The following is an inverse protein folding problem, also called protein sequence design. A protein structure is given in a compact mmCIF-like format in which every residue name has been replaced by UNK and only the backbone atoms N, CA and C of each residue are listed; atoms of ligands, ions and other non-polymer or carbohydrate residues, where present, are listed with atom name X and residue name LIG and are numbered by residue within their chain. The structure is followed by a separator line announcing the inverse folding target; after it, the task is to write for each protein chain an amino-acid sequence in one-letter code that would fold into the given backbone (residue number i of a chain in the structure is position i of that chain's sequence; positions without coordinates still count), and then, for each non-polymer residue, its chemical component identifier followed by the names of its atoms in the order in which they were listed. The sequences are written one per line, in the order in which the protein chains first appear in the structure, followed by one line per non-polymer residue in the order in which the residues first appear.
data_IF_050357155929
#
_entry.id   IF_050357155929
#
_cell.length_a   1.000
_cell.length_b   1.000
_cell.length_c   1.000
_cell.angle_alpha   90.00
_cell.angle_beta   90.00
_cell.angle_gamma   90.00
#
_symmetry.space_group_name_H-M   'P 1'
#
loop_
_entity.id
_entity.type
_entity.pdbx_description
1 polymer ?
#
# COMPACT_ATOMS: atom_id res chain seq x y z
N UNK A 1 -0.65 12.65 -27.25
CA UNK A 1 -1.27 12.50 -25.93
C UNK A 1 -0.16 12.79 -24.82
N UNK A 2 -0.76 13.83 -24.16
CA UNK A 2 0.09 14.36 -22.73
C UNK A 2 -0.40 13.99 -21.66
N UNK A 3 0.68 13.17 -20.50
CA UNK A 3 -0.11 12.83 -19.35
C UNK A 3 0.69 13.67 -18.27
N UNK A 4 -0.29 14.61 -17.58
CA UNK A 4 0.47 15.21 -16.84
C UNK A 4 -0.17 14.65 -15.37
N UNK A 5 1.42 14.10 -14.38
CA UNK A 5 1.05 13.77 -13.12
C UNK A 5 0.30 14.12 -12.37
N UNK A 6 -0.51 14.11 -11.50
CA UNK A 6 -1.16 14.23 -10.37
C UNK A 6 -0.66 13.65 -9.11
N UNK A 7 -1.05 14.59 -7.30
CA UNK A 7 -0.29 14.24 -6.28
C UNK A 7 -0.97 12.68 -6.37
N UNK A 8 -0.55 12.05 -5.63
CA UNK A 8 -1.13 10.03 -4.81
C UNK A 8 -1.94 10.67 -3.95
N UNK A 9 -3.07 10.17 -3.46
CA UNK A 9 -4.00 10.08 -2.82
C UNK A 9 -4.80 9.10 -2.23
N UNK A 10 -4.96 8.41 -1.40
CA UNK A 10 -5.85 6.91 -1.00
C UNK A 10 -7.70 7.16 -2.19
N UNK A 11 -8.20 8.70 -1.73
CA UNK A 11 -8.92 8.68 -2.94
C UNK A 11 -9.09 8.67 -4.13
N UNK A 12 -8.47 9.77 -4.82
CA UNK A 12 -8.32 9.42 -6.11
C UNK A 12 -7.32 7.91 -6.52
N UNK A 13 -7.06 7.31 -5.63
CA UNK A 13 -6.59 6.07 -6.65
C UNK A 13 -7.12 4.85 -6.54
N UNK A 14 -8.64 4.84 -5.86
CA UNK A 14 -9.18 3.79 -5.23
C UNK A 14 -9.96 3.23 -6.07
N UNK A 15 -9.83 3.37 -7.44
CA UNK A 15 -10.35 2.94 -8.61
C UNK A 15 -9.27 2.15 -8.79
N UNK A 16 -7.58 2.16 -9.02
CA UNK A 16 -7.02 1.12 -9.24
C UNK A 16 -6.36 0.36 -8.09
N UNK A 17 -6.64 0.82 -7.26
CA UNK A 17 -5.95 0.14 -5.81
C UNK A 17 -6.18 0.44 -4.29
N UNK A 18 -5.01 0.19 -3.81
CA UNK A 18 -4.43 0.93 -2.25
C UNK A 18 -3.39 1.95 -2.04
N UNK A 19 -3.58 2.69 -1.15
CA UNK A 19 -2.51 3.48 -1.03
C UNK A 19 -1.96 3.27 0.09
N UNK A 20 -0.21 2.41 0.13
CA UNK A 20 0.36 2.26 1.37
C UNK A 20 0.84 3.04 1.98
N UNK A 21 0.38 3.77 3.02
CA UNK A 21 0.94 4.63 3.92
C UNK A 21 0.50 4.48 5.31
N UNK A 22 1.34 5.92 6.06
CA UNK A 22 0.70 5.80 7.22
C UNK A 22 0.03 7.35 7.85
N UNK A 23 -1.02 7.78 6.55
CA UNK A 23 -1.79 8.99 6.62
C UNK A 23 -3.41 8.64 6.92
N UNK A 24 -3.25 7.22 7.05
CA UNK A 24 -4.62 6.39 7.32
C UNK A 24 -4.99 6.46 8.59
N UNK A 25 -6.50 6.13 8.55
CA UNK A 25 -7.05 6.42 10.43
C UNK A 25 -7.39 5.62 10.66
N UNK A 26 -7.22 4.49 10.02
CA UNK A 26 -7.11 3.14 10.98
C UNK A 26 -5.44 2.59 11.58
N UNK A 27 -5.67 3.58 13.25
CA UNK A 27 -4.35 3.73 13.45
C UNK A 27 -4.66 2.65 14.92
N UNK A 28 -4.10 1.40 15.39
CA UNK A 28 -4.04 1.16 16.88
C UNK A 28 -2.83 1.21 17.59
N UNK A 29 -3.16 2.28 18.43
CA UNK A 29 -2.01 2.01 19.83
C UNK A 29 -1.88 0.28 19.84
N UNK A 30 -0.47 -0.48 19.81
CA UNK A 30 0.23 -1.55 20.58
C UNK A 30 1.77 -0.98 21.51
N UNK A 31 1.56 -2.60 22.04
CA UNK A 31 2.62 -2.40 22.76
C UNK A 31 2.84 -1.13 23.81
N UNK A 32 1.97 -0.71 24.58
CA UNK A 32 1.66 0.54 25.84
C UNK A 32 1.73 1.62 25.09
N UNK A 33 1.88 1.73 23.80
CA UNK A 33 1.91 3.40 23.17
C UNK A 33 2.64 3.63 22.35
N UNK A 34 3.69 2.84 22.84
CA UNK A 34 4.69 2.67 22.36
C UNK A 34 5.70 2.50 20.65
N UNK A 35 4.31 1.91 20.29
CA UNK A 35 4.30 1.27 18.60
C UNK A 35 2.93 1.96 18.42
N UNK A 36 2.83 2.16 17.12
CA UNK A 36 1.95 2.12 15.89
C UNK A 36 1.59 1.54 15.20
N UNK A 37 0.46 0.33 15.05
CA UNK A 37 0.38 0.10 13.97
C UNK A 37 -0.59 0.33 12.78
N UNK A 38 -0.62 0.97 11.64
CA UNK A 38 -1.20 1.05 10.53
C UNK A 38 -1.67 0.07 9.94
N UNK A 39 -2.86 -0.41 10.33
CA UNK A 39 -3.53 -1.95 10.29
C UNK A 39 -4.21 -1.95 9.06
N UNK A 40 -4.14 -2.83 7.60
CA UNK A 40 -4.58 -3.36 6.51
C UNK A 40 -4.37 -2.36 5.66
N UNK A 41 -3.29 -1.65 5.45
CA UNK A 41 -3.04 -0.77 4.17
C UNK A 41 -3.09 -1.32 3.13
N UNK A 42 -3.03 -2.79 2.64
CA UNK A 42 -3.32 -3.15 1.55
C UNK A 42 -3.49 -4.46 1.64
N UNK A 43 -4.57 -5.06 0.47
CA UNK A 43 -4.98 -6.94 0.48
C UNK A 43 -4.03 -7.03 -0.51
N UNK A 44 -3.55 -8.10 -0.30
CA UNK A 44 -2.73 -9.36 -1.04
C UNK A 44 -3.53 -10.10 -1.51
N UNK A 45 -3.96 -10.01 -2.83
CA UNK A 45 -4.89 -10.95 -3.68
C UNK A 45 -4.41 -11.52 -4.49
N UNK A 46 -3.89 -12.99 -3.91
CA UNK A 46 -3.13 -13.99 -4.80
C UNK A 46 -3.63 -15.49 -4.78
N UNK A 47 -4.58 -15.48 -4.76
CA UNK A 47 -5.41 -17.04 -4.46
C UNK A 47 -5.99 -17.49 -5.85
N UNK A 48 -6.19 -17.14 -6.77
CA UNK A 48 -6.08 -17.40 -8.04
C UNK A 48 -5.37 -18.57 -8.22
N UNK A 49 -5.47 -19.89 -8.49
CA UNK A 49 -4.95 -21.13 -8.84
C UNK A 49 -4.00 -21.53 -7.81
N UNK A 50 -3.89 -21.33 -6.63
CA UNK A 50 -3.67 -21.77 -5.59
C UNK A 50 -2.09 -20.61 -5.14
N UNK A 51 -2.33 -19.93 -5.77
CA UNK A 51 -1.48 -18.94 -6.00
C UNK A 51 -0.63 -18.51 -4.01
N UNK A 52 0.47 -18.25 -4.13
CA UNK A 52 1.30 -17.56 -2.42
C UNK A 52 2.09 -16.71 -2.54
N UNK A 53 1.63 -15.88 -1.59
CA UNK A 53 2.24 -14.35 -1.93
C UNK A 53 3.75 -14.61 -1.80
N UNK A 54 4.81 -13.77 -2.30
CA UNK A 54 6.18 -13.68 -2.13
C UNK A 54 6.44 -12.20 -2.07
N UNK A 55 7.70 -12.18 -1.36
CA UNK A 55 7.82 -10.81 -0.55
C UNK A 55 9.43 -10.74 -1.37
N UNK A 56 9.87 -9.63 -2.36
CA UNK A 56 10.22 -9.83 -2.75
C UNK A 56 11.12 -7.86 -2.93
N UNK A 57 12.51 -7.72 -3.07
CA UNK A 57 13.15 -6.47 -2.84
C UNK A 57 13.81 -6.32 -4.83
N UNK A 58 13.17 -5.24 -5.27
CA UNK A 58 13.95 -4.77 -6.62
C UNK A 58 14.49 -3.56 -6.47
N UNK A 59 15.78 -3.41 -7.17
CA UNK A 59 16.12 -2.44 -7.47
C UNK A 59 16.47 -1.81 -8.80
N UNK A 60 16.18 -0.71 -9.30
CA UNK A 60 16.21 -0.04 -10.36
C UNK A 60 16.57 1.00 -10.66
N UNK A 61 17.50 0.91 -12.00
CA UNK A 61 17.82 2.40 -12.05
C UNK A 61 16.79 3.03 -12.68
N UNK A 62 17.25 4.64 -12.95
CA UNK A 62 16.21 5.40 -13.96
C UNK A 62 17.17 5.03 -15.25
N UNK A 63 15.31 5.25 -15.90
CA UNK A 63 15.30 5.00 -17.77
C UNK A 63 16.45 6.37 -17.75
#
# INVERSE_FOLDING_TARGET
MQIDPKPLTATAFAHFGDVVETRSEKVIDINEGTSKRFHDLARVDVGAQEGRPLVNIFRASPY
#
